data_IF_669371323237
#
_entry.id   IF_669371323237
#
_cell.length_a   1.000
_cell.length_b   1.000
_cell.length_c   1.000
_cell.angle_alpha   90.00
_cell.angle_beta   90.00
_cell.angle_gamma   90.00
#
_symmetry.space_group_name_H-M   'P 1'
#
loop_
_entity.id
_entity.type
_entity.pdbx_description
1 polymer ?
#
# COMPACT_ATOMS: atom_id res chain seq x y z
N UNK A 1 23.08 -65.73 -7.58
CA UNK A 1 24.56 -65.63 -7.73
C UNK A 1 25.51 -64.82 -8.16
N UNK A 2 26.29 -64.02 -7.74
CA UNK A 2 26.87 -62.76 -7.81
C UNK A 2 26.97 -62.06 -6.60
N UNK A 3 28.03 -62.15 -5.39
CA UNK A 3 29.14 -62.13 -5.27
C UNK A 3 29.72 -60.53 -4.98
N UNK A 4 29.20 -59.78 -4.39
CA UNK A 4 30.04 -59.08 -3.31
C UNK A 4 29.41 -58.44 -2.30
N UNK A 5 29.29 -59.27 -1.34
CA UNK A 5 29.19 -59.41 0.12
C UNK A 5 30.03 -59.89 0.67
N UNK A 6 31.13 -58.85 1.12
CA UNK A 6 32.01 -58.94 1.73
C UNK A 6 32.91 -58.01 1.96
N UNK A 7 33.22 -57.22 3.09
CA UNK A 7 34.46 -56.20 3.33
C UNK A 7 33.79 -54.95 4.22
N UNK A 8 33.08 -55.21 4.84
CA UNK A 8 32.81 -53.95 6.26
C UNK A 8 32.88 -54.64 7.73
N UNK A 9 33.66 -55.70 8.32
CA UNK A 9 34.60 -55.62 9.37
C UNK A 9 35.32 -55.36 9.59
N UNK A 10 36.17 -54.29 10.72
CA UNK A 10 36.54 -53.70 11.46
C UNK A 10 36.41 -51.89 11.38
N UNK A 11 35.74 -51.64 11.83
CA UNK A 11 35.89 -50.06 12.70
C UNK A 11 36.52 -50.09 14.26
N UNK A 12 37.70 -49.98 14.55
CA UNK A 12 37.49 -49.76 15.94
C UNK A 12 37.01 -49.16 16.63
N UNK A 13 36.12 -49.30 18.29
CA UNK A 13 34.97 -48.73 18.96
C UNK A 13 36.47 -47.35 18.79
N UNK A 14 36.20 -46.19 18.75
CA UNK A 14 36.65 -44.92 20.01
C UNK A 14 36.02 -44.86 21.47
N UNK A 15 36.60 -45.17 22.55
CA UNK A 15 36.57 -45.11 23.84
C UNK A 15 36.19 -43.51 24.52
N UNK A 16 35.06 -43.92 25.19
CA UNK A 16 33.74 -43.16 25.42
C UNK A 16 34.57 -42.13 26.66
N UNK A 17 34.54 -40.98 26.52
CA UNK A 17 35.27 -40.44 27.21
C UNK A 17 34.83 -40.18 29.23
N UNK A 18 35.63 -39.87 29.75
CA UNK A 18 35.65 -40.10 31.64
C UNK A 18 35.28 -38.85 31.81
N UNK A 19 34.02 -39.09 32.43
CA UNK A 19 33.72 -37.92 32.84
C UNK A 19 34.23 -37.95 34.77
N UNK A 20 34.59 -36.77 34.82
CA UNK A 20 35.50 -36.06 36.62
C UNK A 20 34.24 -35.80 37.08
N UNK A 21 34.06 -36.60 37.73
CA UNK A 21 33.65 -36.11 39.09
C UNK A 21 34.15 -34.96 40.32
N UNK A 22 33.55 -33.86 39.76
CA UNK A 22 33.76 -32.24 40.36
C UNK A 22 32.30 -31.40 40.02
N UNK A 23 31.28 -31.49 40.55
CA UNK A 23 30.46 -30.48 40.79
C UNK A 23 29.37 -30.22 42.02
N UNK A 24 29.54 -31.08 43.25
CA UNK A 24 28.55 -30.49 43.96
C UNK A 24 27.43 -29.29 44.07
N UNK A 25 26.39 -29.89 43.69
CA UNK A 25 25.26 -28.71 43.36
C UNK A 25 24.88 -27.59 44.60
N UNK A 26 25.31 -26.29 44.66
CA UNK A 26 25.24 -25.37 45.05
C UNK A 26 23.74 -25.13 45.38
N UNK A 27 22.92 -25.24 46.29
CA UNK A 27 21.93 -25.01 46.84
C UNK A 27 21.04 -23.43 46.48
N UNK A 28 20.55 -23.33 45.31
CA UNK A 28 19.83 -21.76 45.51
C UNK A 28 18.90 -21.63 46.14
N UNK A 29 19.45 -20.89 47.32
CA UNK A 29 18.06 -20.47 48.38
C UNK A 29 17.66 -19.08 47.50
N UNK A 30 16.45 -19.45 47.26
CA UNK A 30 14.86 -18.90 46.89
C UNK A 30 15.15 -17.13 47.84
N UNK A 31 15.02 -16.54 47.34
CA UNK A 31 14.74 -14.41 48.08
C UNK A 31 13.48 -14.85 48.72
N UNK A 32 12.34 -14.00 49.47
CA UNK A 32 11.23 -14.19 49.51
C UNK A 32 10.68 -13.20 48.87
N UNK A 33 9.15 -13.71 48.81
CA UNK A 33 8.19 -13.08 47.86
C UNK A 33 7.97 -11.67 48.74
N UNK A 34 7.88 -10.17 48.35
CA UNK A 34 7.34 -9.00 48.93
C UNK A 34 5.71 -8.97 48.76
N UNK A 35 4.78 -8.81 49.41
CA UNK A 35 3.45 -8.91 49.34
C UNK A 35 3.22 -7.23 48.81
N UNK A 36 2.19 -7.06 48.04
CA UNK A 36 1.76 -5.28 47.67
C UNK A 36 1.55 -4.70 48.84
N UNK A 37 1.76 -3.79 49.42
CA UNK A 37 1.26 -2.67 50.32
C UNK A 37 0.06 -2.30 49.67
N UNK A 38 -1.10 -1.96 49.63
CA UNK A 38 -2.15 -1.68 49.61
C UNK A 38 -2.03 0.10 49.41
N UNK A 39 -1.77 0.97 48.88
CA UNK A 39 -2.01 2.80 49.24
C UNK A 39 -3.21 2.87 48.80
N UNK A 40 -3.93 3.57 49.90
CA UNK A 40 -5.50 4.03 49.87
C UNK A 40 -5.26 5.08 48.32
N UNK A 41 -6.28 5.06 47.36
CA UNK A 41 -6.43 6.48 46.33
C UNK A 41 -7.01 7.73 46.73
N UNK A 42 -6.27 8.63 46.52
CA UNK A 42 -6.95 9.92 46.88
C UNK A 42 -8.57 10.16 46.30
N UNK A 43 -9.05 11.04 46.97
CA UNK A 43 -10.44 11.45 46.63
C UNK A 43 -11.19 11.88 45.26
N UNK A 44 -12.18 12.32 44.66
CA UNK A 44 -12.90 12.73 43.60
C UNK A 44 -13.04 13.94 43.91
N UNK A 45 -12.88 15.05 43.30
CA UNK A 45 -12.99 16.31 43.33
C UNK A 45 -13.32 16.60 41.58
N UNK A 46 -14.60 16.84 41.44
CA UNK A 46 -15.11 17.51 40.19
C UNK A 46 -16.51 18.35 40.64
N UNK A 47 -16.78 19.71 39.98
CA UNK A 47 -16.12 20.44 39.33
C UNK A 47 -16.60 21.70 40.26
N UNK A 48 -15.67 23.18 39.81
CA UNK A 48 -16.25 24.50 40.10
C UNK A 48 -16.29 25.16 38.73
N UNK A 49 -17.44 25.43 38.31
CA UNK A 49 -17.85 26.60 37.08
C UNK A 49 -17.70 28.40 37.56
N UNK A 50 -17.29 28.63 36.34
CA UNK A 50 -17.36 30.35 36.34
C UNK A 50 -18.31 30.94 35.95
N UNK A 51 -18.84 32.01 36.28
CA UNK A 51 -19.98 32.63 36.77
C UNK A 51 -20.51 33.12 34.94
N UNK A 52 -21.85 33.61 34.83
CA UNK A 52 -22.23 34.08 33.51
C UNK A 52 -22.25 35.35 33.02
N UNK A 53 -21.46 35.95 31.93
CA UNK A 53 -21.47 37.03 31.06
C UNK A 53 -22.68 37.67 31.14
N UNK A 54 -22.95 39.25 31.48
CA UNK A 54 -24.24 39.71 31.48
C UNK A 54 -24.91 40.10 29.99
N UNK A 55 -26.52 39.76 30.48
CA UNK A 55 -27.56 39.85 29.54
C UNK A 55 -27.62 41.44 29.47
N UNK A 56 -28.28 42.20 28.43
CA UNK A 56 -28.42 43.43 28.86
C UNK A 56 -29.87 43.50 28.11
N UNK A 57 -30.69 43.69 28.70
CA UNK A 57 -32.02 43.62 28.40
C UNK A 57 -32.53 45.07 27.14
N UNK A 58 -33.83 44.70 26.44
CA UNK A 58 -34.71 45.61 25.44
C UNK A 58 -35.48 46.95 26.23
N UNK A 59 -35.50 48.05 25.37
CA UNK A 59 -36.66 49.03 25.32
C UNK A 59 -36.40 50.26 24.51
N UNK A 60 -37.49 50.38 23.95
CA UNK A 60 -37.94 51.61 23.27
C UNK A 60 -38.08 52.29 21.40
N UNK A 61 -38.30 52.53 20.70
CA UNK A 61 -38.58 52.81 19.73
C UNK A 61 -38.59 54.43 19.75
N UNK A 62 -38.24 54.96 18.37
CA UNK A 62 -39.81 55.31 17.37
C UNK A 62 -39.36 54.98 16.44
N UNK A 63 -40.11 55.13 14.77
CA UNK A 63 -40.42 55.42 13.57
C UNK A 63 -40.31 56.56 13.01
N UNK A 64 -39.17 56.56 12.10
CA UNK A 64 -38.48 57.91 11.64
C UNK A 64 -38.43 57.15 10.15
N UNK A 65 -39.07 57.82 9.12
CA UNK A 65 -39.39 57.87 7.44
C UNK A 65 -37.89 58.93 7.00
N UNK A 66 -36.92 57.91 5.97
CA UNK A 66 -35.92 58.94 5.61
C UNK A 66 -35.48 57.96 4.48
N UNK A 67 -36.21 58.41 2.98
CA UNK A 67 -35.66 58.53 1.60
C UNK A 67 -34.58 57.59 1.23
N UNK A 68 -34.53 56.78 0.78
CA UNK A 68 -34.02 55.96 -0.52
C UNK A 68 -33.00 56.56 -1.26
N UNK A 69 -31.59 57.01 -1.20
CA UNK A 69 -30.79 57.27 -2.57
C UNK A 69 -31.05 56.79 -3.81
N UNK A 70 -31.26 57.16 -4.61
CA UNK A 70 -31.11 57.14 -6.42
C UNK A 70 -29.80 56.41 -6.32
N UNK A 71 -29.60 55.39 -6.76
CA UNK A 71 -28.49 54.80 -7.58
C UNK A 71 -28.59 54.73 -8.93
N UNK A 72 -27.59 56.03 -9.77
CA UNK A 72 -27.71 55.95 -11.16
C UNK A 72 -26.94 54.84 -12.04
N UNK A 73 -28.16 54.82 -13.12
CA UNK A 73 -27.58 53.14 -14.39
C UNK A 73 -26.39 53.85 -14.90
N UNK A 74 -25.43 53.01 -14.83
CA UNK A 74 -24.33 53.88 -16.43
C UNK A 74 -24.66 53.11 -17.38
N UNK A 75 -24.43 54.27 -18.76
CA UNK A 75 -24.73 53.66 -20.17
C UNK A 75 -24.29 52.39 -20.82
N UNK A 76 -25.13 51.92 -21.22
CA UNK A 76 -25.36 50.53 -21.95
C UNK A 76 -24.34 51.16 -23.01
N UNK A 77 -23.40 50.07 -22.67
CA UNK A 77 -22.54 50.43 -24.44
C UNK A 77 -22.66 48.64 -24.97
N UNK A 78 -23.02 49.26 -26.20
CA UNK A 78 -23.60 47.87 -27.06
C UNK A 78 -21.81 46.93 -27.25
N UNK A 79 -21.74 45.86 -26.36
CA UNK A 79 -20.90 45.06 -26.61
C UNK A 79 -20.73 44.13 -27.99
N UNK A 80 -20.25 44.68 -29.06
CA UNK A 80 -20.71 43.64 -30.26
C UNK A 80 -20.47 42.36 -30.28
N UNK A 81 -21.51 41.06 -30.23
CA UNK A 81 -21.01 39.40 -29.84
C UNK A 81 -19.74 39.02 -30.84
N UNK A 82 -18.64 39.02 -30.34
CA UNK A 82 -17.44 38.38 -30.93
C UNK A 82 -18.02 36.57 -30.66
N UNK A 83 -17.94 36.83 -31.98
CA UNK A 83 -18.65 35.26 -32.39
C UNK A 83 -17.69 34.24 -32.08
N UNK A 84 -17.13 33.65 -30.90
CA UNK A 84 -16.36 32.51 -30.54
C UNK A 84 -16.41 31.59 -31.04
N UNK A 85 -15.36 31.34 -32.25
CA UNK A 85 -15.57 30.11 -33.22
C UNK A 85 -15.64 29.17 -31.63
N UNK A 86 -15.99 28.09 -32.73
CA UNK A 86 -16.13 26.75 -31.73
C UNK A 86 -14.85 26.21 -31.55
N UNK A 87 -14.44 25.98 -30.33
CA UNK A 87 -13.19 25.53 -29.71
C UNK A 87 -12.55 24.73 -30.75
N UNK A 88 -11.82 24.54 -31.78
CA UNK A 88 -11.25 23.52 -32.11
C UNK A 88 -11.11 22.57 -31.51
N UNK A 89 -12.03 21.29 -32.32
CA UNK A 89 -11.84 19.96 -31.42
C UNK A 89 -10.29 19.53 -31.18
N UNK A 90 -10.45 18.61 -30.04
CA UNK A 90 -8.73 17.96 -29.94
C UNK A 90 -7.95 18.10 -31.04
N UNK A 91 -6.38 18.53 -30.88
CA UNK A 91 -5.77 18.06 -31.95
C UNK A 91 -5.80 16.41 -31.60
N UNK A 92 -6.17 15.98 -32.88
CA UNK A 92 -6.44 14.49 -33.44
C UNK A 92 -5.04 13.58 -32.88
N UNK A 93 -4.14 14.40 -33.03
CA UNK A 93 -2.49 13.98 -33.24
C UNK A 93 -2.52 13.00 -31.64
N UNK A 94 -2.69 12.88 -30.96
CA UNK A 94 -2.68 12.07 -29.36
C UNK A 94 -3.56 10.98 -29.62
N UNK A 95 -5.25 10.42 -30.79
CA UNK A 95 -5.52 9.26 -30.88
C UNK A 95 -4.87 8.24 -31.68
N UNK A 96 -4.31 7.28 -31.05
CA UNK A 96 -3.53 6.45 -32.27
C UNK A 96 -4.42 5.67 -32.64
N UNK A 97 -4.43 4.89 -33.47
CA UNK A 97 -4.80 3.92 -34.25
C UNK A 97 -4.15 2.79 -34.22
N UNK A 98 -4.60 1.88 -34.08
CA UNK A 98 -3.89 0.20 -34.20
C UNK A 98 -4.01 -0.49 -35.69
N UNK A 99 -2.98 -1.03 -36.00
CA UNK A 99 -2.95 -1.13 -37.52
C UNK A 99 -4.16 -2.06 -38.68
N UNK A 100 -5.62 -1.97 -37.52
CA UNK A 100 -7.16 -2.44 -38.04
C UNK A 100 -7.96 -1.50 -38.16
N UNK A 101 -6.88 -0.17 -37.97
CA UNK A 101 -7.73 0.92 -38.21
C UNK A 101 -8.77 1.17 -36.61
N UNK A 102 -8.89 0.45 -35.99
CA UNK A 102 -9.12 0.54 -33.99
C UNK A 102 -8.62 2.11 -33.94
N UNK A 103 -9.58 2.82 -33.18
CA UNK A 103 -9.47 3.76 -32.25
C UNK A 103 -8.68 3.48 -30.70
N UNK A 104 -7.73 3.64 -30.62
CA UNK A 104 -7.03 3.79 -29.42
C UNK A 104 -7.10 4.93 -28.64
N UNK A 105 -7.10 5.34 -27.20
CA UNK A 105 -7.31 6.76 -26.55
C UNK A 105 -5.66 6.67 -25.23
N UNK A 106 -5.51 8.14 -25.44
CA UNK A 106 -4.27 7.69 -24.39
C UNK A 106 -4.96 7.32 -22.72
N UNK A 107 -4.47 6.21 -22.45
CA UNK A 107 -4.66 5.84 -20.74
C UNK A 107 -3.55 6.22 -19.81
N UNK A 108 -2.25 5.44 -19.87
CA UNK A 108 -1.28 5.29 -18.66
C UNK A 108 -0.10 6.38 -19.64
N UNK A 109 0.42 7.14 -17.91
CA UNK A 109 1.84 8.04 -18.92
C UNK A 109 2.96 7.01 -18.37
N UNK A 110 3.97 7.17 -19.33
CA UNK A 110 4.98 5.73 -19.07
C UNK A 110 5.93 5.79 -17.58
N UNK A 111 5.77 6.99 -16.95
CA UNK A 111 6.04 6.66 -15.87
C UNK A 111 5.08 6.14 -14.88
N UNK A 112 3.85 6.29 -14.97
CA UNK A 112 3.04 5.37 -14.07
C UNK A 112 2.94 4.00 -14.72
N UNK A 113 3.84 3.43 -15.76
CA UNK A 113 3.44 2.08 -16.47
C UNK A 113 4.37 1.56 -15.80
N UNK A 114 5.97 2.46 -15.79
CA UNK A 114 7.50 2.37 -14.81
C UNK A 114 7.40 1.77 -13.82
N UNK A 115 6.39 2.85 -13.10
CA UNK A 115 6.21 2.51 -11.36
C UNK A 115 4.83 1.21 -11.00
N UNK A 116 3.93 1.13 -12.02
CA UNK A 116 3.26 -0.45 -12.07
C UNK A 116 4.62 -1.88 -12.46
N UNK A 117 5.40 -1.44 -13.79
CA UNK A 117 6.33 -2.66 -13.57
C UNK A 117 7.23 -2.82 -12.48
N UNK A 118 7.46 -1.91 -11.78
CA UNK A 118 8.67 -2.07 -10.87
C UNK A 118 7.55 -2.65 -9.50
N UNK A 119 6.41 -2.31 -9.06
CA UNK A 119 6.03 -3.04 -8.15
C UNK A 119 5.13 -4.28 -8.84
N UNK A 120 4.86 -4.93 -9.67
CA UNK A 120 4.58 -5.99 -10.12
C UNK A 120 5.84 -7.03 -10.65
N UNK A 121 6.80 -6.70 -10.43
CA UNK A 121 8.00 -7.63 -10.40
C UNK A 121 8.74 -7.73 -8.92
N UNK A 122 8.79 -6.80 -8.25
CA UNK A 122 8.91 -6.83 -6.63
C UNK A 122 8.11 -7.35 -5.88
N UNK A 123 6.63 -7.11 -6.12
CA UNK A 123 5.57 -7.79 -5.57
C UNK A 123 5.29 -9.59 -5.91
N UNK A 124 5.84 -9.76 -6.98
CA UNK A 124 6.10 -10.98 -7.77
C UNK A 124 6.98 -11.85 -7.27
N UNK A 125 8.40 -11.58 -6.67
CA UNK A 125 9.33 -12.10 -6.20
C UNK A 125 8.77 -12.03 -4.63
N UNK A 126 8.14 -10.87 -4.00
CA UNK A 126 7.81 -10.95 -2.85
C UNK A 126 6.76 -12.22 -2.45
N UNK A 127 5.90 -12.40 -3.18
CA UNK A 127 5.17 -13.53 -3.46
C UNK A 127 5.81 -14.91 -3.29
N UNK A 128 6.72 -14.76 -4.47
CA UNK A 128 7.40 -16.42 -4.64
C UNK A 128 8.20 -16.83 -3.71
N UNK A 129 8.80 -15.65 -2.71
CA UNK A 129 9.89 -16.11 -2.23
C UNK A 129 9.16 -15.78 -0.24
N UNK A 130 7.65 -15.28 0.12
CA UNK A 130 7.14 -15.47 1.11
C UNK A 130 6.27 -16.23 1.78
N UNK A 131 5.46 -16.50 0.41
CA UNK A 131 4.52 -17.58 1.11
C UNK A 131 5.11 -18.85 1.10
N UNK A 132 6.05 -19.65 0.10
CA UNK A 132 6.83 -20.75 0.73
C UNK A 132 7.34 -20.55 2.43
N UNK A 133 7.34 -19.75 2.68
CA UNK A 133 8.09 -19.42 4.02
C UNK A 133 6.77 -19.55 5.13
N UNK A 134 5.53 -19.23 4.80
CA UNK A 134 4.79 -18.91 5.64
C UNK A 134 4.06 -20.48 5.71
N UNK A 135 4.30 -21.35 4.56
CA UNK A 135 3.59 -22.92 4.65
C UNK A 135 4.86 -23.58 4.47
N UNK A 136 5.47 -24.29 5.53
CA UNK A 136 7.26 -24.19 5.09
C UNK A 136 6.89 -26.16 5.16
N UNK A 137 5.48 -26.88 5.69
CA UNK A 137 5.16 -28.00 5.60
C UNK A 137 4.46 -28.39 4.07
N UNK A 138 4.08 -27.52 3.09
CA UNK A 138 3.49 -27.83 1.97
C UNK A 138 5.18 -28.26 1.20
N UNK A 139 4.76 -29.98 0.01
CA UNK A 139 5.91 -30.12 -0.82
C UNK A 139 6.47 -28.99 -1.69
N UNK A 140 5.43 -28.11 -2.29
CA UNK A 140 5.45 -26.97 -3.08
C UNK A 140 6.55 -26.62 -2.24
N UNK A 141 6.32 -25.80 -1.34
CA UNK A 141 6.97 -24.82 -0.71
C UNK A 141 8.58 -24.80 -0.29
N UNK A 142 8.47 -26.35 0.00
CA UNK A 142 10.00 -27.16 0.35
C UNK A 142 10.56 -26.71 -1.22
N UNK A 143 10.25 -27.61 -2.11
CA UNK A 143 10.71 -27.51 -3.40
C UNK A 143 11.27 -26.00 -3.93
N UNK A 144 10.22 -24.95 -3.59
CA UNK A 144 10.67 -23.73 -3.84
C UNK A 144 11.51 -22.85 -3.64
N UNK A 145 11.73 -23.18 -2.03
CA UNK A 145 13.03 -23.07 -1.23
C UNK A 145 13.83 -24.01 -1.65
N UNK A 146 14.11 -25.15 -1.88
CA UNK A 146 14.80 -25.65 -2.52
C UNK A 146 15.68 -25.22 -3.66
N UNK A 147 14.43 -25.18 -4.79
CA UNK A 147 15.02 -24.46 -6.15
C UNK A 147 15.65 -22.77 -6.08
N UNK A 148 15.38 -21.89 -5.52
CA UNK A 148 16.22 -20.97 -4.45
C UNK A 148 17.29 -20.71 -3.96
N UNK A 149 17.97 -22.27 -3.92
CA UNK A 149 19.57 -21.94 -2.90
C UNK A 149 18.97 -22.46 -1.59
N UNK A 150 17.92 -22.95 -1.12
CA UNK A 150 17.66 -22.72 0.70
C UNK A 150 17.17 -20.98 0.72
N UNK A 151 16.91 -21.43 2.50
CA UNK A 151 16.11 -20.41 2.81
C UNK A 151 16.64 -19.27 3.34
N UNK A 152 17.90 -19.40 3.34
CA UNK A 152 18.79 -18.12 3.46
C UNK A 152 19.00 -17.45 2.62
N UNK A 153 18.85 -17.85 1.26
CA UNK A 153 19.04 -17.30 0.18
C UNK A 153 17.43 -16.45 -0.47
N UNK A 154 16.35 -17.07 -0.43
CA UNK A 154 14.76 -16.75 -0.31
C UNK A 154 14.53 -15.59 0.56
N UNK A 155 15.23 -16.03 1.74
CA UNK A 155 14.64 -14.60 2.69
C UNK A 155 16.05 -13.13 2.35
N UNK A 156 17.10 -13.18 1.61
CA UNK A 156 17.55 -12.49 1.30
C UNK A 156 17.08 -11.88 -0.30
N UNK A 157 16.70 -12.14 -1.33
CA UNK A 157 15.89 -11.81 -2.11
C UNK A 157 14.91 -11.30 -1.90
N UNK A 158 13.95 -12.12 -0.75
CA UNK A 158 12.76 -11.37 -0.09
C UNK A 158 12.98 -9.55 0.25
N UNK A 159 13.75 -10.14 0.80
CA UNK A 159 14.63 -8.41 1.55
C UNK A 159 14.67 -7.47 0.54
N UNK A 160 15.06 -7.88 -0.26
CA UNK A 160 15.89 -6.86 -1.84
C UNK A 160 15.03 -6.80 -2.70
N UNK A 161 13.47 -7.26 -3.12
CA UNK A 161 12.63 -7.47 -3.60
C UNK A 161 11.63 -6.10 -2.58
N UNK A 162 12.06 -6.42 -1.33
CA UNK A 162 11.13 -5.35 -0.02
C UNK A 162 11.33 -3.82 -0.51
N UNK A 163 12.98 -4.09 -0.67
CA UNK A 163 13.59 -2.41 -0.83
C UNK A 163 13.19 -2.34 -2.05
N UNK A 164 13.22 -2.55 -2.88
CA UNK A 164 12.95 -2.17 -4.19
C UNK A 164 11.11 -1.82 -3.92
N UNK A 165 10.25 -2.22 -3.78
CA UNK A 165 9.03 -2.08 -3.26
C UNK A 165 8.99 -1.08 -2.29
N UNK A 166 9.55 -0.98 -1.58
CA UNK A 166 9.59 0.38 -0.53
C UNK A 166 9.64 1.73 -1.35
N UNK A 167 10.98 1.81 -1.77
CA UNK A 167 11.82 2.77 -2.74
C UNK A 167 10.68 3.09 -3.72
N UNK A 168 10.06 2.46 -4.60
CA UNK A 168 8.71 2.45 -5.29
C UNK A 168 7.77 2.82 -4.72
N UNK A 169 7.39 2.79 -3.69
CA UNK A 169 6.31 3.45 -3.00
C UNK A 169 6.65 5.05 -2.46
N UNK A 170 7.86 5.21 -2.34
CA UNK A 170 8.33 6.29 -1.83
C UNK A 170 8.51 7.26 -3.21
N UNK A 171 9.33 6.79 -3.86
CA UNK A 171 8.54 8.03 -5.62
C UNK A 171 7.60 7.40 -5.83
N UNK A 172 6.48 7.07 -5.57
CA UNK A 172 5.38 6.95 -6.20
C UNK A 172 4.11 8.14 -5.26
N UNK A 173 4.80 8.09 -4.05
CA UNK A 173 4.40 8.79 -2.98
C UNK A 173 4.93 10.77 -3.11
N UNK A 174 6.30 10.22 -3.45
CA UNK A 174 6.37 12.06 -4.10
C UNK A 174 6.36 12.15 -5.94
N UNK A 175 5.81 11.14 -6.77
CA UNK A 175 5.09 11.72 -7.84
C UNK A 175 3.96 12.21 -7.69
N UNK A 176 3.32 11.88 -6.90
CA UNK A 176 1.34 12.00 -6.40
C UNK A 176 1.44 13.40 -5.69
N UNK A 177 2.38 13.64 -4.85
CA UNK A 177 2.46 14.90 -3.88
C UNK A 177 3.12 15.85 -5.61
N UNK A 178 3.94 15.65 -6.25
CA UNK A 178 4.29 16.47 -7.62
C UNK A 178 2.96 16.84 -7.71
N UNK A 179 2.31 16.00 -8.50
CA UNK A 179 0.74 16.02 -8.66
C UNK A 179 -0.31 16.47 -8.24
N UNK A 180 0.00 16.63 -7.10
CA UNK A 180 -1.23 17.63 -6.32
C UNK A 180 -0.73 19.18 -6.29
N UNK A 181 -0.04 19.03 -5.19
CA UNK A 181 1.15 20.15 -5.11
C UNK A 181 1.39 21.33 -5.79
N UNK A 182 1.97 20.83 -7.30
CA UNK A 182 2.49 21.32 -8.24
C UNK A 182 1.81 21.50 -9.12
N UNK A 183 1.06 20.18 -9.68
CA UNK A 183 0.37 20.28 -10.95
C UNK A 183 -0.91 20.50 -10.72
N UNK A 184 -1.76 20.57 -9.09
CA UNK A 184 -2.74 20.86 -8.73
C UNK A 184 -3.78 19.69 -9.87
N UNK A 185 -3.47 18.70 -10.08
CA UNK A 185 -4.12 17.71 -10.74
C UNK A 185 -5.10 16.70 -9.97
N UNK A 186 -6.65 16.79 -10.03
CA UNK A 186 -7.37 16.53 -9.26
C UNK A 186 -7.16 14.91 -8.83
N UNK A 187 -7.04 14.74 -7.57
CA UNK A 187 -6.72 13.40 -6.88
C UNK A 187 -7.87 12.06 -7.30
N UNK A 188 -8.38 12.01 -8.39
CA UNK A 188 -9.01 11.07 -9.27
C UNK A 188 -8.95 9.39 -8.45
N UNK A 189 -8.05 9.39 -7.95
CA UNK A 189 -7.96 8.12 -6.86
C UNK A 189 -8.85 8.13 -5.98
N UNK A 190 -9.44 8.87 -5.27
CA UNK A 190 -10.09 8.98 -3.96
C UNK A 190 -11.22 8.93 -4.35
N UNK A 191 -11.56 7.86 -3.25
CA UNK A 191 -13.41 7.36 -3.55
C UNK A 191 -14.18 8.53 -3.19
N UNK A 192 -15.48 8.94 -3.91
CA UNK A 192 -16.07 10.15 -3.74
C UNK A 192 -18.13 9.36 -4.21
N UNK A 193 -18.90 10.19 -3.49
CA UNK A 193 -20.51 9.63 -3.04
C UNK A 193 -20.63 8.94 -4.66
N UNK A 194 -19.74 9.42 -6.22
CA UNK A 194 -20.62 8.90 -7.01
C UNK A 194 -20.09 7.07 -7.42
N UNK A 195 -18.51 6.82 -6.50
CA UNK A 195 -18.36 5.65 -6.49
C UNK A 195 -19.21 5.14 -6.02
N UNK A 196 -20.31 5.39 -5.00
CA UNK A 196 -20.92 4.36 -4.56
C UNK A 196 -22.66 4.35 -5.19
N UNK A 197 -22.89 5.35 -5.82
CA UNK A 197 -23.81 5.29 -6.75
C UNK A 197 -23.52 4.32 -7.97
N UNK A 198 -22.51 4.53 -8.45
CA UNK A 198 -22.13 3.71 -9.63
C UNK A 198 -21.72 2.28 -8.88
N UNK A 199 -21.39 1.59 -7.90
CA UNK A 199 -21.39 0.48 -7.44
C UNK A 199 -23.16 -0.24 -7.38
N UNK A 200 -24.26 0.88 -6.86
CA UNK A 200 -24.96 0.79 -6.66
C UNK A 200 -25.39 -0.11 -7.95
N UNK A 201 -25.43 0.91 -8.69
CA UNK A 201 -25.77 0.91 -10.31
C UNK A 201 -25.32 0.05 -11.28
N UNK A 202 -24.01 -0.37 -10.97
CA UNK A 202 -23.79 -1.99 -11.27
C UNK A 202 -24.09 -2.53 -10.87
N UNK A 203 -24.29 -2.65 -9.43
CA UNK A 203 -24.97 -4.86 -8.62
C UNK A 203 -26.78 -4.05 -9.44
N UNK A 204 -27.58 -3.11 -9.37
CA UNK A 204 -28.55 -3.47 -10.44
C UNK A 204 -28.50 -3.28 -11.97
N UNK A 205 -27.62 -3.44 -12.70
CA UNK A 205 -27.98 -3.79 -13.84
C UNK A 205 -27.10 -5.26 -13.85
N UNK A 206 -26.46 -5.42 -13.42
CA UNK A 206 -26.14 -7.29 -12.92
C UNK A 206 -27.16 -8.11 -12.79
N UNK A 207 -28.17 -7.59 -11.69
CA UNK A 207 -29.28 -8.16 -11.33
C UNK A 207 -30.31 -7.96 -12.54
N UNK A 208 -30.37 -7.27 -13.55
CA UNK A 208 -31.25 -6.98 -14.43
C UNK A 208 -32.35 -6.31 -14.20
N UNK A 209 -32.17 -4.97 -12.86
CA UNK A 209 -33.13 -4.58 -12.33
C UNK A 209 -33.49 -3.00 -13.58
N UNK A 210 -31.63 -2.46 -13.92
CA UNK A 210 -31.96 -1.54 -15.04
C UNK A 210 -31.22 -2.17 -16.26
N UNK A 211 -31.56 -1.40 -17.16
CA UNK A 211 -30.86 -1.43 -18.77
C UNK A 211 -29.93 -1.53 -19.51
N UNK A 212 -29.68 -0.12 -18.59
CA UNK A 212 -28.30 0.27 -19.03
C UNK A 212 -27.18 0.74 -18.10
N UNK A 213 -25.61 0.25 -18.56
CA UNK A 213 -24.57 0.47 -17.04
C UNK A 213 -24.33 1.36 -17.33
N UNK A 214 -23.94 1.60 -15.46
CA UNK A 214 -23.43 2.96 -14.90
C UNK A 214 -22.29 3.71 -15.89
N UNK A 215 -22.46 4.94 -16.63
CA UNK A 215 -20.77 5.49 -17.11
C UNK A 215 -20.32 6.01 -15.69
N UNK A 216 -19.30 5.05 -16.04
CA UNK A 216 -17.76 5.32 -15.39
C UNK A 216 -16.89 6.58 -15.86
N UNK A 217 -15.77 7.20 -15.06
CA UNK A 217 -15.36 8.37 -15.08
C UNK A 217 -13.88 7.26 -15.65
N UNK A 218 -12.48 7.73 -15.85
CA UNK A 218 -11.34 7.69 -15.93
C UNK A 218 -10.50 6.31 -15.29
N UNK A 219 -11.19 6.30 -13.71
CA UNK A 219 -11.47 5.21 -12.94
C UNK A 219 -12.43 5.20 -12.32
N UNK A 220 -12.63 3.87 -12.56
CA UNK A 220 -13.85 2.79 -11.84
C UNK A 220 -13.65 2.77 -10.20
N UNK A 221 -15.14 2.75 -9.80
CA UNK A 221 -14.76 2.55 -8.20
C UNK A 221 -14.08 1.02 -8.41
N UNK A 222 -14.34 0.15 -8.84
CA UNK A 222 -13.56 -0.72 -8.64
C UNK A 222 -12.36 -0.78 -8.80
N UNK A 223 -11.32 -0.02 -9.84
CA UNK A 223 -10.31 0.05 -9.80
C UNK A 223 -9.62 1.01 -8.79
N UNK A 224 -10.39 1.97 -8.21
CA UNK A 224 -9.85 2.73 -7.05
C UNK A 224 -10.52 1.75 -5.60
N UNK A 225 -10.65 1.26 -5.67
CA UNK A 225 -11.08 -0.17 -4.44
C UNK A 225 -9.49 -1.07 -4.22
N UNK A 226 -9.36 -0.94 -5.23
CA UNK A 226 -8.14 -2.14 -5.66
C UNK A 226 -6.64 -0.94 -5.49
N UNK A 227 -6.37 -0.42 -5.76
CA UNK A 227 -5.68 0.91 -6.08
C UNK A 227 -5.52 1.18 -4.46
N UNK A 228 -6.89 1.22 -3.29
CA UNK A 228 -6.46 1.55 -2.00
C UNK A 228 -6.32 0.62 -1.35
N UNK A 229 -6.64 -0.98 -1.27
CA UNK A 229 -6.07 -2.28 -1.04
C UNK A 229 -4.72 -2.12 -1.39
N UNK A 230 -4.47 -1.93 -2.12
CA UNK A 230 -2.82 -2.00 -2.56
C UNK A 230 -2.30 -0.80 -1.56
N UNK A 231 -2.45 0.26 -1.29
CA UNK A 231 -1.99 1.79 -1.04
C UNK A 231 -2.17 0.93 0.92
N UNK A 232 -3.35 0.31 1.12
CA UNK A 232 -3.32 0.03 2.40
C UNK A 232 -2.51 -1.45 2.78
N UNK A 233 -2.81 -2.44 2.15
CA UNK A 233 -1.70 -3.54 2.28
C UNK A 233 -0.02 -3.21 2.05
N UNK A 234 0.24 -2.14 1.43
CA UNK A 234 2.20 -2.51 1.53
C UNK A 234 2.30 -1.31 2.67
N UNK A 235 1.06 -0.30 3.34
CA UNK A 235 1.25 -0.06 4.40
C UNK A 235 1.59 -0.97 5.62
N UNK A 236 0.87 -1.86 5.68
CA UNK A 236 0.84 -2.85 6.74
C UNK A 236 1.75 -3.85 6.19
N UNK A 237 2.13 -4.24 5.28
CA UNK A 237 3.42 -4.90 4.91
C UNK A 237 4.70 -4.47 5.41
N UNK A 238 4.65 -3.47 5.39
CA UNK A 238 6.10 -2.67 5.52
C UNK A 238 5.85 -2.24 7.04
N UNK A 239 5.36 -1.91 7.56
CA UNK A 239 5.34 -2.08 9.27
C UNK A 239 5.28 -3.48 9.60
N UNK A 240 4.46 -4.32 9.66
CA UNK A 240 5.12 -5.56 9.93
C UNK A 240 6.03 -6.44 9.11
N UNK A 241 6.77 -5.88 8.22
CA UNK A 241 8.04 -6.35 8.20
C UNK A 241 9.12 -5.80 8.93
N UNK A 242 8.97 -4.53 8.67
CA UNK A 242 10.05 -3.82 9.52
C UNK A 242 10.05 -4.60 11.18
N UNK A 243 8.86 -4.52 11.70
CA UNK A 243 9.15 -5.25 12.95
C UNK A 243 9.72 -7.05 12.61
N UNK A 244 9.01 -7.31 12.01
CA UNK A 244 10.03 -8.68 11.68
C UNK A 244 11.27 -9.19 11.29
N UNK A 245 12.05 -8.22 10.47
CA UNK A 245 13.04 -7.52 10.41
C UNK A 245 13.85 -7.35 11.24
N UNK A 246 13.75 -6.44 12.54
CA UNK A 246 14.11 -5.43 13.28
C UNK A 246 13.36 -6.06 14.88
N UNK A 247 13.66 -6.92 15.32
CA UNK A 247 12.46 -7.27 16.43
C UNK A 247 13.09 -7.20 17.52
N UNK A 248 14.52 -6.65 17.63
CA UNK A 248 15.37 -5.98 18.83
C UNK A 248 15.03 -4.98 19.00
N UNK A 249 14.74 -3.88 18.26
CA UNK A 249 14.45 -2.71 18.02
C UNK A 249 13.11 -2.54 17.91
N UNK A 250 11.88 -3.49 17.58
CA UNK A 250 10.69 -3.47 18.01
C UNK A 250 10.48 -3.43 19.02
N UNK A 251 11.16 -4.46 20.04
CA UNK A 251 10.56 -4.80 21.44
C UNK A 251 10.92 -3.31 22.14
N UNK A 252 11.63 -2.96 21.70
CA UNK A 252 12.12 -1.48 22.67
C UNK A 252 11.30 -0.37 22.82
N UNK A 253 10.24 -0.53 21.73
CA UNK A 253 9.14 0.63 22.04
C UNK A 253 7.63 -0.20 22.07
N UNK A 254 7.85 -1.39 21.54
CA UNK A 254 6.36 -2.13 21.53
C UNK A 254 6.82 -3.85 22.99
N UNK A 255 5.86 -4.03 23.71
CA UNK A 255 5.86 -5.74 24.21
C UNK A 255 6.27 -6.82 22.92
N UNK A 256 6.81 -7.66 23.34
CA UNK A 256 7.24 -8.63 22.68
C UNK A 256 5.78 -9.74 22.06
N UNK A 257 4.76 -9.81 22.57
CA UNK A 257 3.24 -10.20 22.04
C UNK A 257 3.68 -9.56 21.02
N UNK A 258 3.64 -8.30 20.04
CA UNK A 258 3.80 -7.58 18.59
C UNK A 258 4.32 -8.76 17.80
N UNK A 259 5.32 -9.06 18.24
CA UNK A 259 6.08 -9.88 17.42
C UNK A 259 5.26 -11.14 16.29
N UNK A 260 4.55 -11.96 17.24
CA UNK A 260 4.03 -12.93 16.68
C UNK A 260 2.64 -12.41 16.27
N UNK A 261 2.49 -11.14 16.47
CA UNK A 261 0.94 -10.67 15.66
C UNK A 261 1.41 -10.22 14.46
N UNK A 262 2.92 -9.41 14.17
CA UNK A 262 3.52 -8.77 12.98
C UNK A 262 3.31 -9.91 12.01
N UNK A 263 4.07 -11.41 12.77
CA UNK A 263 4.23 -12.69 11.94
C UNK A 263 2.60 -13.40 11.37
N UNK A 264 1.46 -13.04 11.88
CA UNK A 264 0.50 -13.21 12.00
C UNK A 264 -0.10 -12.46 10.69
N UNK A 265 -0.33 -11.18 10.68
CA UNK A 265 -0.47 -10.07 9.89
C UNK A 265 0.32 -9.89 8.67
N UNK A 266 1.37 -10.04 8.84
CA UNK A 266 2.09 -10.22 7.38
C UNK A 266 1.69 -11.15 6.56
N UNK A 267 1.46 -12.42 7.50
CA UNK A 267 1.78 -13.26 6.82
C UNK A 267 0.12 -13.72 6.32
N UNK A 268 -0.78 -13.55 6.88
CA UNK A 268 -2.20 -13.41 6.47
C UNK A 268 -2.01 -12.43 5.19
N UNK A 269 -1.99 -11.23 5.12
CA UNK A 269 -1.74 -9.85 4.30
C UNK A 269 -1.23 -10.27 2.96
N UNK A 270 -0.24 -11.00 3.12
CA UNK A 270 0.65 -11.44 2.15
C UNK A 270 -0.47 -12.81 0.99
N UNK A 271 -1.39 -13.18 1.59
CA UNK A 271 -2.15 -14.32 1.37
C UNK A 271 -3.26 -13.51 0.58
N UNK A 272 -4.05 -12.83 1.57
CA UNK A 272 -5.01 -11.66 0.82
C UNK A 272 -4.42 -10.97 -0.47
N UNK A 273 -3.59 -10.60 -0.52
CA UNK A 273 -2.42 -9.69 -1.24
C UNK A 273 -2.57 -10.60 -2.58
N UNK A 274 -2.01 -12.09 -2.79
CA UNK A 274 -1.76 -12.43 -3.53
C UNK A 274 -3.08 -13.00 -3.93
N UNK A 275 -3.68 -13.76 -3.55
CA UNK A 275 -5.07 -14.31 -4.04
C UNK A 275 -6.00 -12.95 -4.66
N UNK A 276 -5.85 -11.77 -4.11
CA UNK A 276 -6.79 -10.72 -4.54
C UNK A 276 -5.99 -10.19 -6.04
N UNK A 277 -4.83 -10.41 -5.97
CA UNK A 277 -3.99 -9.75 -7.28
C UNK A 277 -4.10 -11.27 -8.28
N UNK A 278 -4.43 -12.30 -8.14
CA UNK A 278 -4.87 -13.45 -8.77
C UNK A 278 -5.91 -13.63 -9.52
N UNK A 279 -6.55 -13.40 -8.31
CA UNK A 279 -8.64 -13.64 -8.68
C UNK A 279 -9.37 -12.55 -9.23
N UNK A 280 -8.88 -11.47 -8.49
CA UNK A 280 -9.76 -10.52 -8.51
C UNK A 280 -9.07 -9.44 -10.17
N UNK A 281 -7.85 -8.85 -9.58
CA UNK A 281 -7.06 -7.69 -10.55
C UNK A 281 -6.53 -8.90 -12.08
N UNK A 282 -5.85 -9.43 -11.76
CA UNK A 282 -5.25 -10.47 -13.01
C UNK A 282 -6.40 -10.77 -14.02
N UNK A 283 -7.80 -11.40 -13.31
CA UNK A 283 -9.14 -11.80 -14.04
C UNK A 283 -9.86 -10.49 -14.61
N UNK A 284 -9.65 -9.61 -14.00
CA UNK A 284 -10.31 -8.29 -14.64
C UNK A 284 -9.40 -8.06 -16.03
N UNK A 285 -8.14 -7.50 -15.47
CA UNK A 285 -7.65 -6.78 -16.47
C UNK A 285 -6.99 -7.82 -17.57
N UNK A 286 -6.89 -9.15 -17.33
CA UNK A 286 -6.16 -9.77 -18.74
C UNK A 286 -7.07 -11.10 -19.00
N UNK A 287 -7.83 -11.49 -18.45
CA UNK A 287 -8.76 -12.73 -18.67
C UNK A 287 -10.56 -11.69 -18.74
N UNK A 288 -10.79 -11.06 -18.41
CA UNK A 288 -12.46 -10.13 -18.98
C UNK A 288 -12.26 -8.97 -19.77
N UNK A 289 -10.94 -8.33 -20.00
CA UNK A 289 -10.97 -7.12 -20.97
C UNK A 289 -9.74 -7.23 -22.40
N UNK A 290 -8.83 -8.33 -21.29
CA UNK A 290 -7.34 -7.93 -22.38
C UNK A 290 -6.86 -6.67 -22.13
N UNK A 291 -7.09 -5.56 -21.80
CA UNK A 291 -6.32 -4.95 -20.83
C UNK A 291 -4.64 -4.59 -20.98
N UNK A 292 -4.69 -4.33 -22.08
CA UNK A 292 -2.55 -4.26 -22.07
C UNK A 292 -2.10 -3.01 -22.09
N UNK A 293 -3.13 -2.00 -21.51
CA UNK A 293 -2.71 -0.69 -21.42
C UNK A 293 -1.75 0.05 -20.08
N UNK A 294 -1.08 -0.90 -19.31
CA UNK A 294 -0.26 -0.85 -18.59
C UNK A 294 1.01 -0.97 -19.53
N UNK A 295 1.14 -1.75 -20.56
CA UNK A 295 2.48 -2.18 -21.40
C UNK A 295 2.62 -0.68 -22.63
N UNK A 296 1.35 -0.74 -23.10
CA UNK A 296 1.15 0.07 -24.45
C UNK A 296 1.10 2.25 -23.81
N UNK A 297 0.24 2.21 -22.88
CA UNK A 297 0.07 3.48 -22.26
C UNK A 297 -1.67 3.56 -23.35
N UNK A 298 -2.05 3.11 -23.77
CA UNK A 298 -3.37 3.52 -24.19
C UNK A 298 -4.39 2.46 -24.12
N UNK A 299 -5.87 2.55 -24.60
CA UNK A 299 -6.99 1.44 -24.61
C UNK A 299 -8.06 1.85 -25.71
N UNK A 300 -8.61 0.65 -26.26
CA UNK A 300 -9.07 0.64 -27.43
C UNK A 300 -10.29 0.91 -26.92
N UNK A 301 -11.25 1.53 -27.81
CA UNK A 301 -12.55 2.41 -27.78
C UNK A 301 -13.43 1.44 -27.33
N UNK A 302 -13.73 0.72 -27.88
CA UNK A 302 -14.50 -0.57 -26.77
C UNK A 302 -14.59 -0.58 -25.53
N UNK A 303 -13.11 -0.83 -24.98
CA UNK A 303 -12.85 -0.91 -23.34
C UNK A 303 -13.11 0.12 -22.72
N UNK A 304 -12.63 1.37 -23.57
CA UNK A 304 -13.21 2.72 -22.96
C UNK A 304 -14.73 3.07 -23.12
N UNK A 305 -15.59 2.37 -23.68
CA UNK A 305 -16.86 2.33 -23.82
C UNK A 305 -17.38 1.88 -22.59
N UNK A 306 -17.20 0.64 -22.60
CA UNK A 306 -17.80 -0.25 -21.68
C UNK A 306 -17.30 -0.01 -20.19
N UNK A 307 -16.02 -0.16 -19.83
CA UNK A 307 -15.48 0.64 -18.27
C UNK A 307 -15.48 1.92 -18.39
N UNK A 308 -15.23 3.19 -19.05
CA UNK A 308 -15.29 4.19 -18.90
C UNK A 308 -15.63 5.19 -19.72
N UNK A 309 -16.80 5.34 -19.81
CA UNK A 309 -17.64 5.63 -20.71
C UNK A 309 -17.44 7.63 -20.35
N UNK A 310 -17.62 7.72 -19.03
CA UNK A 310 -17.38 9.72 -18.99
C UNK A 310 -16.26 9.81 -19.72
N UNK A 311 -14.81 9.06 -19.49
CA UNK A 311 -13.53 9.65 -19.81
C UNK A 311 -13.74 9.51 -21.79
N UNK A 312 -14.46 8.49 -21.71
CA UNK A 312 -14.37 8.36 -23.64
C UNK A 312 -15.20 9.63 -24.45
N UNK A 313 -16.27 10.23 -23.92
CA UNK A 313 -16.77 11.05 -23.86
C UNK A 313 -16.18 12.60 -23.87
N UNK A 314 -15.24 12.19 -22.67
CA UNK A 314 -14.68 14.07 -22.52
C UNK A 314 -13.42 14.07 -23.73
N UNK A 315 -13.00 12.74 -24.01
CA UNK A 315 -11.37 12.68 -24.97
C UNK A 315 -12.12 13.29 -26.22
N UNK A 316 -13.44 12.73 -26.52
CA UNK A 316 -14.09 12.64 -28.10
C UNK A 316 -14.37 14.40 -27.60
N UNK A 317 -15.15 14.73 -27.27
CA UNK A 317 -15.49 16.46 -27.10
C UNK A 317 -14.12 17.59 -26.80
N UNK A 318 -12.86 16.68 -26.70
CA UNK A 318 -12.01 17.28 -26.97
C UNK A 318 -11.37 17.62 -25.71
N UNK A 319 -11.37 17.09 -24.84
CA UNK A 319 -10.75 17.02 -23.39
C UNK A 319 -8.82 16.49 -23.74
N UNK A 320 -8.13 17.01 -23.07
CA UNK A 320 -6.49 17.13 -23.36
C UNK A 320 -6.62 15.64 -22.41
N UNK A 321 -5.84 14.90 -22.75
CA UNK A 321 -5.93 13.67 -22.25
C UNK A 321 -4.75 13.77 -20.50
N UNK A 322 -4.29 14.82 -20.57
CA UNK A 322 -3.12 15.09 -19.31
C UNK A 322 -3.65 16.46 -19.16
N UNK A 323 -3.91 17.36 -17.81
CA UNK A 323 -3.77 18.55 -17.11
C UNK A 323 -2.35 19.30 -17.83
N UNK A 324 -2.66 20.38 -18.70
CA UNK A 324 -1.71 21.11 -19.14
C UNK A 324 -1.77 22.35 -18.32
N UNK A 325 -0.29 22.40 -18.07
CA UNK A 325 -0.49 23.75 -17.25
C UNK A 325 0.69 24.87 -17.70
N UNK A 326 0.58 25.83 -17.53
CA UNK A 326 1.45 27.24 -18.11
C UNK A 326 2.70 27.03 -17.53
N UNK A 327 3.98 26.86 -17.98
CA UNK A 327 5.28 27.09 -17.58
C UNK A 327 5.72 28.11 -16.27
N UNK A 328 5.21 29.62 -16.65
CA UNK A 328 5.08 30.15 -15.80
C UNK A 328 4.87 29.85 -14.50
N UNK A 329 3.84 29.25 -14.08
CA UNK A 329 2.92 29.05 -12.91
C UNK A 329 4.08 27.98 -12.23
N UNK A 330 4.31 26.77 -12.99
CA UNK A 330 4.98 25.76 -12.81
C UNK A 330 6.02 26.13 -12.01
N UNK A 331 7.43 27.04 -12.42
CA UNK A 331 8.71 27.13 -12.69
C UNK A 331 8.59 27.84 -11.05
N UNK A 332 7.98 28.34 -10.11
CA UNK A 332 8.08 28.82 -8.53
C UNK A 332 7.58 27.31 -7.90
N UNK A 333 6.34 26.85 -7.99
CA UNK A 333 5.90 25.86 -6.96
C UNK A 333 7.06 24.37 -7.02
N UNK A 334 7.34 24.28 -8.40
CA UNK A 334 8.78 23.37 -8.81
C UNK A 334 10.02 23.41 -8.29
N UNK A 335 10.11 24.39 -7.93
CA UNK A 335 11.80 24.96 -7.06
C UNK A 335 11.32 24.64 -5.69
N UNK A 336 10.19 24.84 -5.08
CA UNK A 336 10.21 24.85 -3.57
C UNK A 336 9.64 23.29 -2.98
N UNK A 337 8.88 22.48 -4.09
CA UNK A 337 8.57 21.37 -4.44
C UNK A 337 9.52 20.41 -4.41
N UNK A 338 10.72 20.82 -5.49
CA UNK A 338 12.12 19.95 -5.50
C UNK A 338 13.03 19.56 -3.90
N UNK A 339 13.00 21.20 -3.53
CA UNK A 339 13.83 21.06 -2.54
C UNK A 339 13.26 20.16 -1.34
N UNK A 340 12.03 20.38 -0.67
CA UNK A 340 11.12 19.35 -0.05
C UNK A 340 11.73 17.93 -0.62
N UNK A 341 11.08 17.94 -1.90
CA UNK A 341 11.22 16.47 -2.21
C UNK A 341 12.41 15.41 -2.26
N UNK A 342 13.68 16.78 -2.37
CA UNK A 342 14.97 16.28 -1.79
C UNK A 342 15.34 16.24 -0.65
N UNK A 343 14.98 17.05 0.27
CA UNK A 343 14.89 16.44 2.09
C UNK A 343 14.47 15.48 2.11
N UNK A 344 12.88 14.67 1.66
CA UNK A 344 12.64 13.95 2.17
C UNK A 344 12.97 12.66 1.45
N UNK A 345 13.32 12.68 0.18
CA UNK A 345 13.99 11.53 -0.35
C UNK A 345 14.98 11.06 0.63
N UNK A 346 16.30 12.31 0.87
CA UNK A 346 17.82 12.11 1.64
C UNK A 346 16.91 11.33 2.63
N UNK A 347 16.12 11.73 3.62
CA UNK A 347 15.64 11.47 4.82
C UNK A 347 15.00 9.69 4.49
N UNK A 348 13.97 9.52 3.48
CA UNK A 348 13.91 8.32 3.12
C UNK A 348 14.60 7.35 2.57
N UNK A 349 15.46 7.75 2.26
CA UNK A 349 16.98 6.67 1.80
C UNK A 349 17.70 6.62 3.10
N UNK A 350 17.84 7.52 4.14
CA UNK A 350 18.69 6.92 5.38
C UNK A 350 17.67 6.11 5.82
N UNK A 351 16.46 6.16 6.47
CA UNK A 351 15.56 5.88 7.24
C UNK A 351 15.65 4.26 6.21
N UNK A 352 15.44 3.92 5.03
CA UNK A 352 15.58 2.71 4.42
C UNK A 352 16.82 2.06 5.13
N UNK A 353 17.99 2.55 4.26
CA UNK A 353 19.45 2.24 4.54
C UNK A 353 19.56 1.89 6.48
N UNK A 354 19.16 3.18 6.87
CA UNK A 354 18.88 2.33 8.42
C UNK A 354 18.47 1.33 8.90
N UNK A 355 16.94 1.36 8.63
CA UNK A 355 16.00 -0.42 8.87
C UNK A 355 16.81 -1.38 8.19
N UNK A 356 17.68 -1.48 7.07
CA UNK A 356 18.61 -2.57 6.39
C UNK A 356 19.76 -2.94 7.73
N UNK A 357 20.49 -2.10 7.92
CA UNK A 357 21.75 -2.05 8.34
C UNK A 357 21.99 -2.08 10.12
N UNK A 358 20.50 -1.63 10.47
CA UNK A 358 20.45 -1.33 11.69
C UNK A 358 20.52 -3.07 12.94
N UNK A 359 20.24 -4.11 12.35
CA UNK A 359 20.22 -5.22 13.30
C UNK A 359 20.71 -6.59 12.12
N UNK A 360 21.26 -7.00 12.71
CA UNK A 360 21.58 -8.63 11.50
C UNK A 360 21.29 -9.79 12.36
N UNK A 361 20.29 -9.50 13.56
CA UNK A 361 19.58 -10.75 14.26
C UNK A 361 18.53 -11.48 13.33
N UNK A 362 18.44 -11.08 11.95
CA UNK A 362 17.75 -11.75 11.01
C UNK A 362 18.14 -12.00 10.12
N UNK A 363 19.61 -12.12 9.97
CA UNK A 363 20.83 -12.37 8.57
C UNK A 363 21.20 -14.03 8.84
N UNK A 364 21.03 -14.33 10.13
CA UNK A 364 21.19 -15.46 10.64
C UNK A 364 21.07 -16.45 11.37
N UNK A 365 19.92 -17.65 10.45
CA UNK A 365 19.39 -18.38 11.25
C UNK A 365 20.19 -19.16 12.15
N UNK A 366 19.52 -19.12 14.01
CA UNK A 366 19.92 -19.51 15.14
C UNK A 366 20.55 -21.01 14.89
N UNK A 367 21.77 -20.84 15.24
CA UNK A 367 22.09 -22.63 14.74
C UNK A 367 21.23 -22.86 15.90
N UNK A 368 21.21 -24.17 15.50
CA UNK A 368 20.46 -25.17 16.64
C UNK A 368 22.07 -25.68 17.62
N UNK A 369 22.34 -25.21 18.47
CA UNK A 369 23.13 -25.21 19.24
C UNK A 369 23.39 -26.34 20.32
N UNK A 370 21.88 -26.80 20.42
CA UNK A 370 21.76 -27.81 21.49
C UNK A 370 20.50 -28.72 20.55
N UNK A 371 20.91 -29.75 20.93
CA UNK A 371 19.58 -30.91 20.85
C UNK A 371 18.45 -30.10 21.47
N UNK A 372 17.24 -30.06 21.75
CA UNK A 372 16.58 -29.67 22.62
C UNK A 372 15.88 -31.12 22.54
N UNK A 373 16.46 -31.73 24.12
CA UNK A 373 15.58 -33.02 24.66
C UNK A 373 14.20 -32.81 24.38
N UNK A 374 13.41 -33.04 23.65
CA UNK A 374 12.65 -33.51 23.54
C UNK A 374 12.02 -34.56 24.60
N UNK A 375 11.43 -34.13 25.90
CA UNK A 375 11.16 -35.68 26.74
C UNK A 375 9.73 -36.55 25.94
N UNK A 376 10.53 -37.42 25.19
CA UNK A 376 9.64 -38.58 24.95
C UNK A 376 7.71 -38.45 25.93
N UNK A 377 6.96 -37.86 25.14
CA UNK A 377 5.92 -37.72 25.97
C UNK A 377 5.60 -38.98 26.74
N UNK A 378 5.09 -38.50 28.07
CA UNK A 378 5.10 -39.71 29.37
C UNK A 378 3.61 -40.01 28.42
N UNK A 379 3.95 -41.76 28.59
CA UNK A 379 2.88 -43.04 28.45
C UNK A 379 1.55 -42.50 29.36
N UNK A 380 0.21 -42.25 28.67
CA UNK A 380 -0.68 -41.51 29.38
C UNK A 380 -1.11 -43.10 29.89
N UNK A 381 -1.46 -43.20 31.20
CA UNK A 381 -1.89 -44.31 31.84
C UNK A 381 -3.21 -45.18 31.11
#
# INVERSE_FOLDING_TARGET
MNEESRDLEKIPAEPAPVLSETDTPVTATTPPVEEPVETPAPETEVPVAPAPEPVISEGDAPEAEAAAPSVATPPVAEAEAEVVKPAAAASTDEIFYTPGGEPEYPRFRLMARIEHMTLLVSFTILCLTGLPQKFPFSPVSQWMIGAMGGIDMARMIHRWAATALVLGSIYHLLTSSYRLFVKHEDMRMLPDLKDGFDLRDTVAYNLGIIDEPPKMRKFNFGEKFEYWAVVWGTGVMIATGFILWNPIAATRFMPGSYIPVAVLAHGWEAVLAAVSIVIWHLYNVLAKHRNVSMFTGTLSHKIMEEEHALELERLQAGGEPWKVIPAAVLARRRKIFMAVAGVVLILAVVLVFWMFTFEDTAIIAPQVTRDVFVPLATPIP
#
